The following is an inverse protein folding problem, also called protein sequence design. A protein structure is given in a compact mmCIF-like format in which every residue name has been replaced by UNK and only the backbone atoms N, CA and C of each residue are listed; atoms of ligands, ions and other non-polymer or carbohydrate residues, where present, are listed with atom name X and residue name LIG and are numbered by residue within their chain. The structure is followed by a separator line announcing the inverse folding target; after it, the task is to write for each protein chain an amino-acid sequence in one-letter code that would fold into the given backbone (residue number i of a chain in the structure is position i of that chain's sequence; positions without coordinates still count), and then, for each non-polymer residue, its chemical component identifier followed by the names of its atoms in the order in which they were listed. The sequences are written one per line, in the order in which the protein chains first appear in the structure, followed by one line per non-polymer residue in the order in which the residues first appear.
data_IF_639966131942
#
_entry.id   IF_639966131942
#
_cell.length_a   1.000
_cell.length_b   1.000
_cell.length_c   1.000
_cell.angle_alpha   90.00
_cell.angle_beta   90.00
_cell.angle_gamma   90.00
#
_symmetry.space_group_name_H-M   'P 1'
#
loop_
_entity.id
_entity.type
_entity.pdbx_description
1 polymer ?
#
# COMPACT_ATOMS: atom_id res chain seq x y z
N UNK A 1 -31.71 53.23 13.14
CA UNK A 1 -30.18 52.78 12.97
C UNK A 1 -29.52 52.46 14.39
N UNK A 2 -29.96 51.02 14.68
CA UNK A 2 -29.28 50.42 15.83
C UNK A 2 -27.61 50.25 15.36
N UNK A 3 -26.60 50.66 15.73
CA UNK A 3 -25.53 50.78 16.15
C UNK A 3 -25.14 49.15 16.68
N UNK A 4 -24.96 47.70 16.35
CA UNK A 4 -24.80 46.37 16.92
C UNK A 4 -23.40 46.52 17.16
N UNK A 5 -22.71 46.99 18.41
CA UNK A 5 -21.61 46.92 18.71
C UNK A 5 -20.97 45.18 18.62
N UNK A 6 -20.11 44.77 17.58
CA UNK A 6 -19.31 43.85 17.36
C UNK A 6 -18.42 43.62 18.89
N UNK A 7 -18.63 42.30 19.29
CA UNK A 7 -18.26 41.79 20.01
C UNK A 7 -17.10 41.23 19.76
N UNK A 8 -15.76 41.92 20.77
CA UNK A 8 -14.03 41.50 20.53
C UNK A 8 -14.30 40.15 20.85
N UNK A 9 -13.18 39.42 19.75
CA UNK A 9 -12.79 38.03 20.22
C UNK A 9 -12.58 37.51 21.07
N UNK A 10 -13.10 36.44 21.75
CA UNK A 10 -12.52 36.26 23.30
C UNK A 10 -10.86 36.09 23.29
N UNK A 11 -10.75 36.65 24.27
CA UNK A 11 -9.35 36.43 24.58
C UNK A 11 -9.07 35.24 25.66
N UNK A 12 -8.39 34.16 25.27
CA UNK A 12 -8.55 32.86 25.87
C UNK A 12 -7.69 33.36 27.02
N UNK A 13 -8.00 32.82 28.50
CA UNK A 13 -7.88 33.44 29.42
C UNK A 13 -6.66 32.64 29.64
N UNK A 14 -5.54 33.04 30.81
CA UNK A 14 -4.45 32.66 30.85
C UNK A 14 -4.51 31.02 31.37
N UNK A 15 -5.49 30.84 32.40
CA UNK A 15 -5.59 29.11 32.98
C UNK A 15 -6.41 28.47 31.64
N UNK A 16 -6.81 29.13 30.70
CA UNK A 16 -7.54 27.92 29.52
C UNK A 16 -5.93 27.56 28.67
N UNK A 17 -5.22 28.32 28.81
CA UNK A 17 -3.48 27.89 27.90
C UNK A 17 -2.83 27.53 28.76
N UNK A 18 -2.68 27.89 30.34
CA UNK A 18 -2.10 26.78 30.83
C UNK A 18 -2.67 25.48 31.05
N UNK A 19 -3.86 25.05 31.19
CA UNK A 19 -4.67 23.76 30.71
C UNK A 19 -4.22 23.21 29.48
N UNK A 20 -4.72 23.53 28.67
CA UNK A 20 -4.15 23.13 27.22
C UNK A 20 -2.43 22.73 26.82
N UNK A 21 -1.65 23.53 27.84
CA UNK A 21 -0.40 23.61 27.71
C UNK A 21 -0.11 21.73 28.40
N UNK A 22 -0.47 21.94 29.75
CA UNK A 22 -0.60 20.52 30.56
C UNK A 22 -1.19 19.48 29.85
N UNK A 23 -2.08 19.87 29.20
CA UNK A 23 -3.01 18.44 28.28
C UNK A 23 -1.86 17.98 27.27
N UNK A 24 -1.20 18.95 26.56
CA UNK A 24 -0.34 18.46 25.50
C UNK A 24 0.71 17.75 25.75
N UNK A 25 1.84 18.44 26.86
CA UNK A 25 2.58 17.88 27.74
C UNK A 25 2.26 16.27 28.28
N UNK A 26 1.37 16.39 28.49
CA UNK A 26 0.29 14.61 29.02
C UNK A 26 0.79 13.45 27.33
N UNK A 27 0.12 14.19 26.37
CA UNK A 27 0.12 12.90 25.73
C UNK A 27 1.22 13.32 24.81
N UNK A 28 2.58 13.96 24.61
CA UNK A 28 3.67 13.97 24.33
C UNK A 28 4.50 13.11 25.32
N UNK A 29 4.11 12.85 26.66
CA UNK A 29 4.89 11.65 27.32
C UNK A 29 4.48 10.79 27.26
N UNK A 30 2.71 10.29 26.85
CA UNK A 30 2.48 9.15 26.60
C UNK A 30 3.02 8.46 25.41
N UNK A 31 3.12 9.54 24.58
CA UNK A 31 3.41 9.22 23.09
C UNK A 31 4.75 8.56 23.24
N UNK A 32 6.20 9.19 24.09
CA UNK A 32 7.04 8.41 24.44
C UNK A 32 6.88 7.38 25.24
N UNK A 33 6.78 7.51 26.21
CA UNK A 33 6.53 6.35 27.49
C UNK A 33 5.84 4.74 26.93
N UNK A 34 5.18 4.98 26.38
CA UNK A 34 3.98 4.43 25.21
C UNK A 34 4.77 3.09 24.11
N UNK A 35 5.98 4.27 23.44
CA UNK A 35 6.79 3.51 22.56
C UNK A 35 7.37 3.14 23.29
N UNK A 36 8.37 3.46 24.46
CA UNK A 36 9.28 2.66 25.58
C UNK A 36 8.59 1.26 25.72
N UNK A 37 7.28 1.62 26.43
CA UNK A 37 6.89 0.35 26.92
C UNK A 37 6.34 -0.89 25.96
N UNK A 38 5.93 0.14 24.41
CA UNK A 38 6.21 -1.46 23.33
C UNK A 38 7.19 -2.16 22.88
N UNK A 39 8.68 -1.03 22.70
CA UNK A 39 9.61 -1.80 22.72
C UNK A 39 9.92 -2.74 23.52
N UNK A 40 9.94 -2.68 24.80
CA UNK A 40 10.20 -3.46 25.94
C UNK A 40 9.17 -4.68 26.01
N UNK A 41 8.27 -4.69 25.36
CA UNK A 41 6.93 -6.04 25.11
C UNK A 41 7.63 -6.47 23.87
N UNK A 42 8.20 -5.95 23.06
CA UNK A 42 9.04 -6.79 21.60
C UNK A 42 9.85 -7.59 22.28
N UNK A 43 11.26 -6.78 22.96
CA UNK A 43 11.83 -7.06 23.56
C UNK A 43 11.49 -8.82 24.64
N UNK A 44 10.76 -8.19 25.24
CA UNK A 44 10.26 -9.62 25.95
C UNK A 44 10.17 -11.02 25.08
N UNK A 45 8.96 -10.51 24.07
CA UNK A 45 8.80 -11.41 22.81
C UNK A 45 9.87 -11.99 22.62
N UNK A 46 10.50 -11.07 21.91
CA UNK A 46 12.22 -11.77 21.21
C UNK A 46 12.90 -12.71 22.10
N UNK A 47 13.28 -11.95 23.41
CA UNK A 47 14.02 -12.95 24.83
C UNK A 47 13.09 -13.77 25.04
N UNK A 48 12.57 -13.59 25.58
CA UNK A 48 12.01 -14.86 26.18
C UNK A 48 11.47 -15.73 25.09
N UNK A 49 10.72 -15.59 23.63
CA UNK A 49 10.24 -16.91 23.03
C UNK A 49 10.80 -16.63 22.09
N UNK A 50 11.21 -15.80 20.97
CA UNK A 50 11.24 -15.95 19.61
C UNK A 50 13.07 -16.58 19.46
N UNK A 51 13.95 -16.29 20.22
CA UNK A 51 15.36 -16.34 20.47
C UNK A 51 15.43 -18.30 21.21
N UNK A 52 14.91 -18.17 22.55
CA UNK A 52 14.99 -19.70 23.00
C UNK A 52 14.39 -20.62 21.94
N UNK A 53 13.41 -20.07 21.19
CA UNK A 53 12.61 -21.16 20.60
C UNK A 53 13.56 -21.28 19.28
N UNK A 54 14.30 -20.64 18.42
CA UNK A 54 14.57 -20.61 17.69
C UNK A 54 16.40 -21.31 18.11
N UNK A 55 17.09 -21.31 19.03
CA UNK A 55 18.20 -21.44 19.42
C UNK A 55 18.01 -23.12 20.07
N UNK A 56 17.04 -23.48 20.60
CA UNK A 56 16.63 -24.70 21.06
C UNK A 56 16.24 -25.73 20.14
N UNK A 57 15.75 -25.21 18.86
CA UNK A 57 14.72 -25.86 17.88
C UNK A 57 13.56 -26.61 18.12
N UNK A 58 12.80 -25.97 19.23
CA UNK A 58 12.02 -26.32 19.75
C UNK A 58 10.54 -26.82 18.92
N UNK A 59 10.61 -25.99 17.66
CA UNK A 59 9.52 -26.13 17.02
C UNK A 59 9.82 -26.30 15.65
N UNK A 60 9.32 -27.21 13.99
CA UNK A 60 9.82 -26.63 13.22
C UNK A 60 9.84 -25.66 12.54
N UNK A 61 10.86 -25.06 11.75
CA UNK A 61 11.26 -23.94 10.99
C UNK A 61 10.29 -23.03 10.27
N UNK A 62 9.40 -24.29 9.72
CA UNK A 62 8.14 -23.92 9.28
C UNK A 62 7.06 -22.93 10.15
N UNK A 63 6.83 -23.70 11.02
CA UNK A 63 5.95 -23.27 12.33
C UNK A 63 6.15 -22.13 13.21
N UNK A 64 7.83 -21.98 12.96
CA UNK A 64 8.70 -21.17 13.44
C UNK A 64 8.05 -19.51 12.76
N UNK A 65 8.87 -19.65 11.35
CA UNK A 65 7.94 -18.44 10.67
C UNK A 65 6.17 -18.47 10.21
N UNK A 66 5.67 -19.40 10.66
CA UNK A 66 4.15 -18.51 10.25
C UNK A 66 3.98 -18.22 11.66
N UNK A 67 4.28 -18.79 13.05
CA UNK A 67 4.15 -17.77 14.22
C UNK A 67 4.58 -16.68 14.63
N UNK A 68 6.13 -16.38 14.79
CA UNK A 68 6.77 -15.49 14.61
C UNK A 68 6.92 -14.22 13.70
N UNK A 69 6.91 -14.76 12.50
CA UNK A 69 7.49 -13.99 11.13
C UNK A 69 8.25 -13.13 11.27
N UNK A 70 7.35 -11.85 10.52
CA UNK A 70 8.78 -10.96 10.91
C UNK A 70 9.05 -9.72 12.02
N UNK A 71 8.87 -10.21 13.03
CA UNK A 71 9.04 -9.63 14.71
C UNK A 71 9.76 -8.66 14.66
N UNK A 72 11.16 -9.27 14.28
CA UNK A 72 13.09 -8.68 14.54
C UNK A 72 12.62 -7.39 13.77
N UNK A 73 12.32 -7.62 12.49
CA UNK A 73 12.21 -5.89 11.84
C UNK A 73 11.60 -5.10 12.48
N UNK A 74 10.42 -5.58 12.83
CA UNK A 74 8.80 -4.28 13.51
C UNK A 74 10.37 -3.64 14.94
N UNK A 75 10.92 -4.74 15.50
CA UNK A 75 11.44 -4.30 17.08
C UNK A 75 12.85 -3.21 16.33
N UNK A 76 13.45 -3.32 15.29
CA UNK A 76 14.35 -2.21 14.88
C UNK A 76 13.87 -1.25 14.52
N UNK A 77 12.47 -1.04 13.52
CA UNK A 77 11.84 0.30 13.38
C UNK A 77 11.81 1.01 14.21
N UNK A 78 10.57 0.21 15.52
CA UNK A 78 10.07 0.88 16.50
C UNK A 78 11.67 2.22 17.26
N UNK A 79 12.71 1.23 17.67
CA UNK A 79 14.09 1.23 18.39
C UNK A 79 14.36 2.41 17.21
N UNK A 80 14.17 3.10 16.15
CA UNK A 80 15.10 3.93 15.47
C UNK A 80 13.53 4.83 15.84
N UNK A 81 12.73 4.41 15.94
CA UNK A 81 11.32 5.61 15.76
C UNK A 81 11.67 6.51 17.21
N UNK A 82 11.90 5.32 18.23
CA UNK A 82 12.16 6.05 19.94
C UNK A 82 13.25 7.17 19.85
N UNK A 83 14.18 6.19 18.90
CA UNK A 83 15.78 7.54 19.12
C UNK A 83 15.22 8.70 18.50
N UNK A 84 14.58 8.60 17.34
CA UNK A 84 14.19 9.89 16.78
C UNK A 84 13.29 10.74 17.34
N UNK A 85 12.19 9.73 18.02
CA UNK A 85 11.35 10.48 19.57
C UNK A 85 12.14 11.19 20.44
N UNK A 86 12.90 10.75 20.49
CA UNK A 86 14.25 11.60 21.54
C UNK A 86 14.93 12.70 21.44
N UNK A 87 15.16 12.64 20.16
CA UNK A 87 16.35 13.08 19.79
C UNK A 87 15.40 14.46 18.86
N UNK A 88 14.27 14.28 18.65
CA UNK A 88 13.71 15.68 17.64
C UNK A 88 13.15 16.52 18.33
N UNK A 89 13.20 17.80 18.25
CA UNK A 89 12.71 18.57 18.97
C UNK A 89 10.77 19.20 18.75
N UNK A 90 10.53 18.10 17.54
CA UNK A 90 8.91 17.62 17.11
C UNK A 90 8.95 16.16 16.60
N UNK A 91 7.91 16.05 17.48
CA UNK A 91 6.90 14.54 17.67
C UNK A 91 6.58 14.58 16.00
N UNK A 92 6.23 15.37 15.02
CA UNK A 92 5.25 15.25 14.14
C UNK A 92 6.48 14.81 13.35
N UNK A 93 8.01 15.37 12.98
CA UNK A 93 9.05 15.27 12.54
C UNK A 93 9.31 13.94 12.90
N UNK A 94 9.44 13.22 13.80
CA UNK A 94 9.97 11.92 13.74
C UNK A 94 9.02 11.24 12.79
N UNK A 95 7.71 11.05 13.28
CA UNK A 95 6.76 10.40 12.48
C UNK A 95 6.81 10.23 11.03
N UNK A 96 7.01 11.60 10.20
CA UNK A 96 7.39 11.97 9.18
C UNK A 96 8.32 11.13 8.22
N UNK A 97 9.39 11.12 9.33
CA UNK A 97 10.53 9.83 9.09
C UNK A 97 10.31 8.33 8.89
N UNK A 98 9.46 8.17 9.68
CA UNK A 98 9.57 6.89 9.89
C UNK A 98 7.97 6.13 9.03
N UNK A 99 7.18 7.13 9.11
CA UNK A 99 6.22 6.72 8.61
C UNK A 99 6.00 5.96 7.12
N UNK A 100 6.93 6.32 5.81
CA UNK A 100 7.03 5.07 5.14
C UNK A 100 7.35 3.87 5.20
N UNK A 101 7.70 3.64 6.44
CA UNK A 101 8.72 2.01 6.47
C UNK A 101 7.27 1.53 7.54
N UNK A 102 6.70 2.42 8.03
CA UNK A 102 5.40 1.33 8.88
C UNK A 102 4.97 0.35 7.91
N UNK A 103 4.91 0.30 6.53
CA UNK A 103 4.59 -0.48 5.68
C UNK A 103 4.86 -1.63 6.24
N UNK A 104 5.42 -2.09 6.45
CA UNK A 104 6.34 -3.33 7.17
C UNK A 104 5.53 -3.96 7.90
N UNK A 105 4.61 -3.33 8.82
CA UNK A 105 3.46 -4.01 9.53
C UNK A 105 2.59 -5.01 8.70
N UNK A 106 2.42 -4.48 7.36
CA UNK A 106 1.28 -5.48 6.65
C UNK A 106 1.51 -6.50 6.44
N UNK A 107 2.94 -6.68 6.39
CA UNK A 107 3.23 -8.48 6.38
C UNK A 107 2.47 -9.09 7.68
N UNK A 108 3.30 -8.62 8.84
CA UNK A 108 2.75 -9.11 9.87
C UNK A 108 1.51 -8.97 10.32
N UNK A 109 0.70 -8.13 10.40
CA UNK A 109 -0.83 -7.83 10.55
C UNK A 109 -1.72 -8.98 9.15
N UNK A 110 -1.02 -8.85 8.08
CA UNK A 110 -1.61 -10.28 6.67
C UNK A 110 -1.37 -11.99 7.83
N UNK A 111 -0.23 -12.00 8.02
CA UNK A 111 -0.02 -13.36 8.73
C UNK A 111 -0.65 -13.60 10.43
N UNK A 112 -0.89 -12.65 11.04
CA UNK A 112 -1.59 -12.64 12.48
C UNK A 112 -2.65 -14.04 12.90
N UNK A 113 -3.40 -13.96 12.36
CA UNK A 113 -4.51 -14.77 12.63
C UNK A 113 -4.18 -16.31 12.20
N UNK A 114 -3.18 -16.38 11.16
CA UNK A 114 -2.64 -17.76 10.96
C UNK A 114 -2.16 -18.15 11.83
N UNK A 115 -1.14 -16.73 12.46
CA UNK A 115 -0.23 -17.12 13.50
C UNK A 115 -0.63 -17.94 14.78
N UNK A 116 -1.95 -17.16 15.13
CA UNK A 116 -2.47 -17.13 16.54
C UNK A 116 -2.93 -18.66 16.38
N UNK A 117 -3.43 -19.12 14.98
CA UNK A 117 -4.35 -20.42 14.78
C UNK A 117 -2.92 -21.68 14.97
N UNK A 118 -2.07 -21.50 13.90
CA UNK A 118 -0.66 -22.15 14.36
C UNK A 118 -0.52 -22.39 15.64
N UNK A 119 -0.06 -21.27 16.38
CA UNK A 119 0.10 -21.45 17.71
C UNK A 119 -0.51 -22.24 19.05
N UNK A 120 -2.15 -22.08 18.80
CA UNK A 120 -3.10 -22.80 19.49
C UNK A 120 -3.40 -24.04 18.84
N UNK A 121 -2.84 -24.84 17.27
CA UNK A 121 -2.64 -25.76 17.11
C UNK A 121 -1.58 -26.42 17.82
N UNK A 122 -0.44 -25.55 18.06
CA UNK A 122 0.78 -26.30 18.27
C UNK A 122 0.89 -26.31 19.46
N UNK A 123 0.30 -25.65 20.58
CA UNK A 123 0.29 -25.60 22.06
C UNK A 123 -0.66 -27.19 22.13
N UNK A 124 -1.18 -27.19 21.55
CA UNK A 124 -2.42 -28.57 21.76
C UNK A 124 -1.59 -30.07 21.43
N UNK A 125 -1.22 -29.62 20.23
CA UNK A 125 -0.18 -30.47 19.43
C UNK A 125 1.40 -31.44 20.12
N UNK A 126 1.92 -30.30 20.80
CA UNK A 126 3.63 -30.26 20.98
C UNK A 126 3.60 -30.01 22.91
N UNK A 127 3.52 -31.26 23.28
CA UNK A 127 3.56 -30.83 24.63
C UNK A 127 5.26 -29.86 25.11
N UNK A 128 6.39 -30.12 24.63
CA UNK A 128 7.57 -29.35 24.36
C UNK A 128 7.37 -28.35 24.70
N UNK A 129 6.56 -27.66 23.67
CA UNK A 129 6.50 -26.28 23.18
C UNK A 129 5.75 -25.88 24.59
N UNK A 130 4.32 -26.58 24.76
CA UNK A 130 3.56 -26.02 25.87
C UNK A 130 4.68 -26.01 26.99
N UNK A 131 5.11 -26.77 27.50
CA UNK A 131 5.79 -27.09 29.15
C UNK A 131 6.91 -25.41 28.51
N UNK A 132 7.77 -25.09 27.54
CA UNK A 132 8.45 -24.36 27.33
C UNK A 132 7.50 -23.20 27.27
N UNK A 133 6.06 -22.64 26.73
CA UNK A 133 5.84 -21.80 26.65
C UNK A 133 5.27 -21.33 28.58
N UNK A 134 4.34 -22.14 28.99
CA UNK A 134 3.98 -21.97 30.31
C UNK A 134 5.34 -21.74 31.50
N UNK A 135 6.05 -21.96 30.93
CA UNK A 135 7.30 -22.13 31.71
C UNK A 135 8.17 -20.10 31.67
N UNK A 136 7.89 -19.81 30.35
CA UNK A 136 8.30 -18.41 29.84
C UNK A 136 7.41 -17.69 30.44
N UNK A 137 5.91 -17.69 30.14
CA UNK A 137 4.69 -17.07 30.89
C UNK A 137 4.72 -16.98 32.33
N UNK A 138 5.22 -18.00 32.76
CA UNK A 138 5.39 -17.28 34.45
C UNK A 138 6.62 -17.02 34.75
N UNK A 139 7.56 -16.50 33.80
CA UNK A 139 9.06 -16.03 34.59
C UNK A 139 8.01 -14.24 34.71
N UNK A 140 8.99 -13.93 36.19
CA UNK A 140 8.32 -12.75 36.46
C UNK A 140 8.50 -11.03 35.27
N UNK A 141 9.67 -11.07 35.02
CA UNK A 141 10.25 -10.09 34.02
C UNK A 141 9.14 -10.20 32.43
N UNK A 142 8.61 -11.52 32.22
CA UNK A 142 7.18 -11.67 31.29
C UNK A 142 6.15 -11.92 31.71
N UNK A 143 5.72 -12.63 32.75
CA UNK A 143 4.50 -12.63 32.86
C UNK A 143 3.57 -12.00 32.26
N UNK A 144 3.03 -12.83 30.96
CA UNK A 144 2.10 -12.35 30.43
C UNK A 144 2.07 -13.76 29.36
N UNK A 145 1.14 -13.48 28.98
CA UNK A 145 0.70 -14.80 27.44
C UNK A 145 1.57 -14.29 26.16
N UNK A 146 1.87 -15.85 25.34
CA UNK A 146 2.66 -15.39 24.50
C UNK A 146 1.35 -14.53 23.24
N UNK A 147 0.07 -14.79 23.38
CA UNK A 147 -0.59 -14.56 22.71
C UNK A 147 -0.89 -12.88 22.81
N UNK A 148 -1.19 -12.50 23.73
CA UNK A 148 -1.18 -11.46 24.69
C UNK A 148 -0.10 -10.12 23.76
N UNK A 149 1.52 -11.20 23.65
CA UNK A 149 2.92 -10.29 23.36
C UNK A 149 2.51 -10.40 21.26
N UNK A 150 1.97 -11.31 21.32
CA UNK A 150 2.06 -11.11 19.54
C UNK A 150 0.83 -10.15 18.73
N UNK A 151 0.07 -10.01 19.63
CA UNK A 151 -1.28 -8.56 19.24
C UNK A 151 -0.80 -7.63 19.37
N UNK A 152 0.50 -7.52 20.07
CA UNK A 152 0.79 -6.10 20.22
C UNK A 152 1.08 -5.23 19.12
N UNK A 153 1.84 -5.66 18.01
CA UNK A 153 2.07 -4.98 17.07
C UNK A 153 0.72 -4.46 16.33
N UNK A 154 -0.03 -5.28 16.03
CA UNK A 154 -1.28 -4.63 15.48
C UNK A 154 -2.09 -3.98 15.91
N UNK A 155 -1.73 -3.61 17.47
CA UNK A 155 -2.29 -2.22 17.99
C UNK A 155 -1.83 -1.23 17.86
N UNK A 156 -0.26 -1.58 17.17
CA UNK A 156 0.59 0.12 17.88
C UNK A 156 -0.51 1.13 16.09
N UNK A 157 0.24 0.64 15.14
CA UNK A 157 0.00 1.71 14.02
C UNK A 157 -1.32 2.08 14.53
N UNK A 158 -2.60 1.86 14.70
CA UNK A 158 -3.98 2.57 15.11
C UNK A 158 -3.76 3.49 16.31
N UNK A 159 -2.69 3.20 17.46
CA UNK A 159 -2.53 3.65 18.30
C UNK A 159 -1.50 5.30 18.00
N UNK A 160 -1.12 5.26 16.89
CA UNK A 160 -0.29 6.44 16.68
C UNK A 160 -1.18 7.13 15.90
N UNK A 161 -2.14 6.88 14.98
CA UNK A 161 -3.55 7.75 14.82
C UNK A 161 -3.84 8.19 15.89
N UNK A 162 -4.49 7.47 17.00
CA UNK A 162 -5.10 8.33 18.28
C UNK A 162 -4.30 9.17 19.06
N UNK A 163 -2.58 8.86 19.14
CA UNK A 163 -2.07 9.60 19.88
C UNK A 163 -1.72 11.08 19.02
N UNK A 164 -1.61 11.14 17.69
CA UNK A 164 -1.80 11.90 17.22
C UNK A 164 -2.45 13.30 16.57
N UNK A 165 -3.69 12.51 16.63
CA UNK A 165 -5.11 13.65 16.51
C UNK A 165 -5.10 14.15 17.99
N UNK A 166 -4.87 13.42 19.30
CA UNK A 166 -5.53 14.37 20.56
C UNK A 166 -4.17 15.32 20.83
N UNK A 167 -2.49 14.97 20.11
CA UNK A 167 -2.03 15.87 20.59
C UNK A 167 -2.34 17.15 19.50
N UNK A 168 -2.83 16.85 18.37
CA UNK A 168 -2.80 18.28 17.00
C UNK A 168 -4.24 19.21 17.99
N UNK A 169 -5.67 18.21 18.65
CA UNK A 169 -6.72 18.64 19.49
C UNK A 169 -6.34 19.76 20.75
N UNK A 170 -4.46 19.88 20.81
CA UNK A 170 -4.18 20.23 22.10
C UNK A 170 -2.78 21.13 21.38
N UNK A 171 -2.50 21.17 20.24
CA UNK A 171 -1.50 22.53 19.57
C UNK A 171 -2.33 23.59 19.23
N UNK A 172 -2.01 24.68 18.99
CA UNK A 172 -2.46 25.90 18.17
C UNK A 172 -2.39 25.97 16.87
N UNK A 173 -3.29 26.16 16.19
CA UNK A 173 -2.90 25.87 14.87
C UNK A 173 -2.06 26.68 14.10
N UNK A 174 -1.64 27.97 14.36
CA UNK A 174 -0.57 28.73 14.08
C UNK A 174 0.99 28.60 14.15
N UNK A 175 0.88 27.45 14.79
CA UNK A 175 2.38 26.49 15.24
C UNK A 175 2.82 25.96 13.98
N UNK A 176 4.05 26.27 13.36
CA UNK A 176 4.84 25.52 12.40
C UNK A 176 4.23 23.98 12.50
N UNK A 177 4.33 23.52 14.24
CA UNK A 177 4.10 22.39 14.39
C UNK A 177 2.81 21.94 14.24
N UNK A 178 1.83 22.49 14.11
CA UNK A 178 0.57 21.99 13.78
C UNK A 178 0.49 21.33 12.47
N UNK A 179 0.96 22.36 11.21
CA UNK A 179 1.22 21.54 9.78
C UNK A 179 1.80 20.15 10.06
N UNK A 180 3.56 20.30 10.92
CA UNK A 180 3.96 18.89 10.90
C UNK A 180 3.33 17.70 11.54
N UNK A 181 2.57 18.03 12.51
CA UNK A 181 1.38 17.25 13.18
C UNK A 181 0.37 16.35 12.32
N UNK A 182 -0.23 17.45 11.37
CA UNK A 182 -1.22 16.98 9.77
C UNK A 182 -0.87 16.11 9.37
N UNK A 183 0.74 16.59 8.97
CA UNK A 183 1.14 15.86 7.92
C UNK A 183 1.79 14.25 8.36
N UNK A 184 1.91 14.04 9.49
CA UNK A 184 2.16 13.47 10.27
C UNK A 184 1.01 11.86 10.35
N UNK A 185 0.28 12.70 10.94
CA UNK A 185 -1.40 12.21 11.16
C UNK A 185 -1.77 11.53 9.40
N UNK A 186 -1.66 12.65 8.15
CA UNK A 186 -2.12 11.94 7.25
C UNK A 186 -1.11 10.40 6.93
N UNK A 187 0.10 10.71 6.71
CA UNK A 187 0.66 9.26 6.43
C UNK A 187 0.91 8.17 7.34
N UNK A 188 0.76 8.41 9.17
CA UNK A 188 0.11 7.27 9.34
C UNK A 188 -1.73 6.54 9.25
N UNK A 189 -2.35 7.31 8.60
CA UNK A 189 -3.42 7.57 8.36
C UNK A 189 -3.51 6.37 6.83
N UNK A 190 -2.70 6.65 6.15
CA UNK A 190 -1.96 5.99 4.53
C UNK A 190 -1.47 4.52 4.77
N UNK A 191 -0.65 4.77 5.64
CA UNK A 191 -0.15 3.65 6.20
C UNK A 191 -0.81 2.32 6.85
N UNK A 192 -1.90 2.98 7.66
CA UNK A 192 -3.07 1.94 7.89
C UNK A 192 -3.82 1.74 6.85
N UNK A 193 -4.04 2.93 6.29
CA UNK A 193 -5.13 1.87 4.81
C UNK A 193 -4.41 1.34 4.17
N UNK A 194 -3.20 1.35 3.64
CA UNK A 194 -1.68 0.49 3.11
C UNK A 194 -2.25 -0.60 3.92
N UNK A 195 -1.96 -0.89 4.92
CA UNK A 195 -1.98 -2.31 5.42
C UNK A 195 -3.28 -2.90 5.61
N UNK A 196 -5.08 -2.25 5.71
CA UNK A 196 -5.53 -2.88 4.95
C UNK A 196 -5.54 -3.52 3.73
N UNK A 197 -5.75 -2.51 2.49
CA UNK A 197 -5.63 -2.70 1.49
C UNK A 197 -4.67 -4.14 0.94
N UNK A 198 -3.44 -4.32 1.78
CA UNK A 198 -2.51 -4.93 1.41
C UNK A 198 -3.32 -6.43 1.73
N UNK A 199 -3.84 -6.92 2.84
CA UNK A 199 -4.80 -7.76 3.68
C UNK A 199 -5.99 -7.91 2.37
N UNK A 200 -7.14 -7.17 1.81
CA UNK A 200 -7.33 -7.43 0.90
C UNK A 200 -6.92 -8.15 -0.62
N UNK A 201 -5.87 -7.49 -1.18
CA UNK A 201 -5.10 -7.49 -2.04
C UNK A 201 -4.72 -9.15 -2.17
N UNK A 202 -4.52 -9.78 -0.78
CA UNK A 202 -3.72 -11.20 -0.44
C UNK A 202 -4.89 -12.12 -0.74
N UNK A 203 -6.43 -11.64 0.01
CA UNK A 203 -7.57 -12.66 0.05
C UNK A 203 -7.78 -12.74 -1.00
N UNK A 204 -7.90 -11.45 -1.89
CA UNK A 204 -8.17 -11.75 -3.20
C UNK A 204 -7.35 -12.60 -3.96
N UNK A 205 -6.34 -12.52 -3.99
CA UNK A 205 -4.85 -13.52 -4.93
C UNK A 205 -5.12 -14.71 -4.66
N UNK A 206 -5.54 -15.36 -3.34
CA UNK A 206 -5.58 -16.38 -2.73
C UNK A 206 -7.09 -16.68 -3.51
N UNK A 207 -8.10 -16.20 -3.62
CA UNK A 207 -9.59 -16.58 -3.80
C UNK A 207 -9.31 -16.59 -5.95
N UNK A 208 -8.36 -15.77 -6.41
CA UNK A 208 -7.82 -16.00 -7.84
C UNK A 208 -6.74 -17.53 -7.87
N UNK A 209 -6.05 -17.63 -7.36
CA UNK A 209 -5.63 -18.73 -7.56
C UNK A 209 -6.69 -20.31 -6.99
N UNK A 210 -7.72 -20.11 -6.09
CA UNK A 210 -8.79 -20.85 -5.98
C UNK A 210 -9.04 -21.23 -7.58
N UNK A 211 -9.53 -20.18 -7.87
CA UNK A 211 -10.67 -20.03 -9.13
C UNK A 211 -9.68 -21.11 -10.42
N UNK A 212 -8.50 -20.41 -9.86
CA UNK A 212 -6.84 -20.83 -11.42
C UNK A 212 -7.66 -22.30 -11.23
N UNK A 213 -7.06 -22.44 -10.52
CA UNK A 213 -7.33 -24.59 -9.82
C UNK A 213 -8.68 -24.77 -10.20
N UNK A 214 -9.28 -24.51 -9.97
CA UNK A 214 -10.74 -25.03 -10.71
C UNK A 214 -11.54 -25.27 -12.12
N UNK A 215 -10.57 -23.99 -12.53
CA UNK A 215 -10.74 -24.08 -14.13
C UNK A 215 -10.29 -25.33 -14.75
N UNK A 216 -10.72 -25.85 -15.60
CA UNK A 216 -10.79 -27.53 -16.37
C UNK A 216 -9.18 -27.13 -17.70
N UNK A 217 -7.82 -28.13 -16.96
CA UNK A 217 -6.77 -27.68 -17.22
C UNK A 217 -6.53 -26.41 -17.24
N UNK A 218 -6.41 -25.95 -16.52
CA UNK A 218 -6.02 -24.42 -15.90
C UNK A 218 -6.26 -23.19 -16.88
N UNK A 219 -7.35 -23.53 -17.95
CA UNK A 219 -7.77 -22.57 -19.06
C UNK A 219 -9.46 -21.85 -18.54
N UNK A 220 -9.31 -20.59 -19.27
CA UNK A 220 -8.41 -19.57 -19.06
C UNK A 220 -6.87 -19.21 -18.26
N UNK A 221 -6.27 -18.52 -18.58
CA UNK A 221 -4.83 -18.15 -17.72
C UNK A 221 -5.71 -16.96 -17.16
N UNK A 222 -6.31 -16.62 -15.81
CA UNK A 222 -7.19 -15.81 -14.85
C UNK A 222 -5.87 -14.89 -13.97
N UNK A 223 -5.31 -15.96 -13.39
CA UNK A 223 -4.10 -14.80 -12.77
C UNK A 223 -2.88 -14.16 -13.97
N UNK A 224 -3.01 -12.60 -13.75
CA UNK A 224 -2.55 -11.61 -14.57
C UNK A 224 -2.31 -10.26 -13.87
N UNK A 225 -1.04 -9.35 -13.54
CA UNK A 225 -1.15 -8.51 -13.11
C UNK A 225 -1.88 -7.30 -13.02
N UNK A 226 -2.42 -6.74 -12.12
CA UNK A 226 -3.69 -5.89 -12.19
C UNK A 226 -4.95 -6.12 -12.04
N UNK A 227 -5.10 -7.62 -12.31
CA UNK A 227 -6.38 -8.33 -12.27
C UNK A 227 -6.80 -9.10 -11.41
N UNK A 228 -8.02 -8.64 -10.77
CA UNK A 228 -9.02 -8.78 -9.42
C UNK A 228 -10.07 -9.57 -9.25
N UNK A 229 -10.13 -10.06 -8.49
CA UNK A 229 -11.32 -10.63 -8.48
C UNK A 229 -12.77 -9.95 -8.07
N UNK A 230 -14.03 -9.79 -8.59
CA UNK A 230 -14.99 -8.78 -7.56
C UNK A 230 -16.20 -9.86 -7.09
N UNK A 231 -16.79 -10.41 -7.93
CA UNK A 231 -17.86 -11.24 -8.10
C UNK A 231 -17.96 -12.69 -8.45
N UNK A 232 -18.48 -13.69 -8.24
CA UNK A 232 -19.01 -14.82 -8.51
C UNK A 232 -20.37 -15.49 -8.02
N UNK A 233 -21.16 -16.35 -8.36
CA UNK A 233 -22.12 -16.98 -8.44
C UNK A 233 -23.09 -17.24 -9.48
N UNK A 234 -23.73 -18.34 -9.18
CA UNK A 234 -24.55 -19.29 -10.16
C UNK A 234 -26.03 -18.38 -10.77
N UNK A 235 -25.64 -18.30 -12.42
CA UNK A 235 -26.91 -17.66 -12.85
C UNK A 235 -27.25 -18.55 -13.76
N UNK A 236 -29.30 -18.68 -14.01
CA UNK A 236 -29.55 -19.25 -15.19
C UNK A 236 -29.26 -18.02 -16.66
N UNK A 237 -28.91 -18.98 -17.31
CA UNK A 237 -28.83 -18.33 -19.01
C UNK A 237 -29.50 -18.66 -19.67
N UNK A 238 -30.25 -18.06 -20.16
CA UNK A 238 -31.46 -18.11 -21.18
C UNK A 238 -31.36 -18.70 -22.59
N UNK A 239 -31.77 -19.36 -23.29
CA UNK A 239 -31.23 -20.08 -24.37
C UNK A 239 -31.85 -18.91 -25.53
N UNK A 240 -30.95 -18.12 -26.56
CA UNK A 240 -31.77 -17.76 -27.68
C UNK A 240 -32.94 -18.07 -28.58
N UNK A 241 -31.89 -19.75 -28.42
CA UNK A 241 -32.64 -20.49 -29.92
C UNK A 241 -33.37 -21.90 -28.99
N UNK A 242 -33.97 -21.90 -27.32
CA UNK A 242 -34.82 -22.69 -27.38
C UNK A 242 -35.20 -21.77 -25.93
N UNK A 243 -35.89 -22.28 -26.04
CA UNK A 243 -36.97 -21.42 -24.14
C UNK A 243 -36.65 -22.06 -23.00
N UNK A 244 -35.55 -22.49 -23.04
CA UNK A 244 -34.77 -23.73 -22.15
C UNK A 244 -33.19 -22.54 -21.21
N UNK A 245 -33.44 -22.44 -19.86
CA UNK A 245 -32.61 -21.69 -19.35
C UNK A 245 -31.38 -23.09 -18.74
N UNK A 246 -30.13 -22.47 -18.88
CA UNK A 246 -28.75 -23.75 -18.27
C UNK A 246 -28.39 -22.42 -16.68
N UNK A 247 -28.10 -24.11 -16.28
CA UNK A 247 -27.74 -23.15 -14.61
C UNK A 247 -25.90 -22.90 -15.63
N UNK A 248 -25.45 -22.07 -15.11
CA UNK A 248 -23.96 -21.45 -15.05
C UNK A 248 -23.17 -20.78 -14.04
N UNK A 249 -22.27 -21.23 -13.64
CA UNK A 249 -21.34 -20.12 -12.65
C UNK A 249 -20.42 -19.28 -13.18
N UNK A 250 -21.03 -17.65 -12.99
CA UNK A 250 -20.42 -16.19 -13.52
C UNK A 250 -18.85 -16.13 -12.27
N UNK A 251 -18.29 -15.51 -13.27
CA UNK A 251 -16.93 -15.35 -12.37
C UNK A 251 -16.31 -13.31 -13.03
N UNK A 252 -16.73 -12.59 -11.88
CA UNK A 252 -16.62 -10.89 -12.43
C UNK A 252 -15.74 -10.71 -11.94
N UNK A 253 -14.47 -10.64 -12.79
CA UNK A 253 -13.19 -9.67 -12.19
C UNK A 253 -13.17 -8.11 -13.07
N UNK A 254 -12.21 -7.48 -12.28
CA UNK A 254 -12.06 -5.55 -12.86
C UNK A 254 -12.00 -5.78 -14.38
N UNK A 255 -11.80 -6.64 -15.16
CA UNK A 255 -11.53 -6.52 -16.85
C UNK A 255 -11.87 -7.27 -17.42
N UNK A 256 -12.32 -8.53 -17.04
CA UNK A 256 -13.41 -9.36 -18.01
C UNK A 256 -15.09 -10.17 -16.99
N UNK A 257 -15.71 -10.42 -17.71
CA UNK A 257 -16.49 -11.67 -17.29
C UNK A 257 -16.44 -12.92 -17.57
N UNK A 258 -16.32 -13.85 -16.75
CA UNK A 258 -16.30 -14.96 -17.38
C UNK A 258 -17.65 -15.91 -17.05
N UNK A 259 -18.21 -17.44 -18.01
CA UNK A 259 -18.88 -17.87 -17.35
C UNK A 259 -18.65 -19.49 -17.64
N UNK A 260 -19.18 -20.29 -16.46
CA UNK A 260 -18.27 -21.86 -16.62
C UNK A 260 -19.92 -22.60 -16.71
N UNK A 261 -19.64 -24.10 -17.27
CA UNK A 261 -20.07 -25.31 -17.41
C UNK A 261 -19.51 -26.15 -16.02
N UNK A 262 -20.23 -26.02 -15.32
CA UNK A 262 -20.15 -26.93 -13.65
C UNK A 262 -19.88 -28.14 -14.35
N UNK A 263 -18.70 -29.23 -13.99
CA UNK A 263 -18.40 -30.78 -14.35
C UNK A 263 -18.63 -31.41 -12.83
N UNK A 264 -18.71 -30.84 -11.97
CA UNK A 264 -18.71 -31.60 -10.66
C UNK A 264 -20.44 -31.86 -10.25
N UNK A 265 -20.24 -33.17 -9.82
CA UNK A 265 -21.05 -34.31 -9.76
C UNK A 265 -21.94 -33.71 -7.98
N UNK A 266 -21.38 -32.98 -7.57
CA UNK A 266 -21.47 -32.76 -6.28
C UNK A 266 -21.67 -31.02 -6.59
N UNK A 267 -21.85 -30.62 -7.58
CA UNK A 267 -21.68 -28.99 -7.53
C UNK A 267 -21.09 -28.08 -6.67
N UNK A 268 -19.64 -28.72 -6.64
CA UNK A 268 -18.91 -28.22 -6.04
C UNK A 268 -17.41 -27.29 -6.43
N UNK A 269 -17.63 -26.32 -6.44
CA UNK A 269 -17.16 -25.28 -7.15
C UNK A 269 -15.34 -24.84 -7.21
N UNK A 270 -14.92 -25.34 -5.99
CA UNK A 270 -13.61 -25.18 -5.60
C UNK A 270 -12.77 -26.59 -5.93
N UNK A 271 -13.25 -27.71 -6.37
CA UNK A 271 -12.34 -28.86 -6.65
C UNK A 271 -11.94 -28.41 -8.24
N UNK A 272 -10.90 -29.36 -8.40
CA UNK A 272 -9.62 -29.04 -8.63
C UNK A 272 -10.31 -29.80 -10.55
N UNK A 273 -10.55 -28.70 -11.76
CA UNK A 273 -11.01 -28.97 -13.10
C UNK A 273 -12.56 -29.18 -13.14
N UNK A 274 -13.25 -28.43 -11.78
CA UNK A 274 -14.58 -28.64 -11.70
C UNK A 274 -15.44 -27.62 -12.28
N UNK A 275 -14.92 -26.70 -13.34
CA UNK A 275 -15.32 -25.34 -13.83
C UNK A 275 -14.79 -25.57 -15.61
N UNK A 276 -15.63 -25.76 -16.38
CA UNK A 276 -15.30 -25.37 -17.58
C UNK A 276 -15.56 -23.95 -18.26
N UNK A 277 -14.56 -22.93 -18.53
CA UNK A 277 -15.15 -21.77 -18.92
C UNK A 277 -15.60 -22.14 -20.15
N UNK A 278 -16.50 -21.43 -20.77
CA UNK A 278 -17.30 -21.57 -21.83
C UNK A 278 -17.02 -20.21 -22.73
N UNK A 279 -17.09 -19.09 -22.35
CA UNK A 279 -17.18 -17.69 -23.16
C UNK A 279 -16.00 -16.98 -21.90
N UNK A 280 -15.26 -15.90 -22.60
CA UNK A 280 -14.75 -14.47 -21.72
C UNK A 280 -15.93 -13.71 -22.40
N UNK A 281 -16.25 -12.36 -21.51
CA UNK A 281 -16.37 -11.01 -22.27
C UNK A 281 -15.62 -10.07 -21.45
N UNK A 282 -14.73 -9.36 -22.20
CA UNK A 282 -13.99 -7.81 -22.14
C UNK A 282 -15.07 -6.96 -21.40
N UNK A 283 -15.07 -6.53 -19.73
CA UNK A 283 -15.97 -5.54 -19.70
C UNK A 283 -16.04 -4.10 -20.26
N UNK A 284 -14.47 -3.68 -20.72
CA UNK A 284 -14.35 -2.40 -21.35
C UNK A 284 -15.88 -2.29 -22.58
N UNK A 285 -16.47 -3.11 -23.23
CA UNK A 285 -17.66 -3.40 -23.76
C UNK A 285 -18.80 -3.98 -23.12
N UNK A 286 -19.11 -3.90 -22.08
CA UNK A 286 -19.95 -4.75 -21.43
C UNK A 286 -20.81 -3.54 -20.85
N UNK A 287 -22.19 -4.25 -21.07
CA UNK A 287 -23.55 -2.97 -20.14
C UNK A 287 -24.28 -3.93 -19.52
N UNK A 288 -24.33 -4.10 -18.60
CA UNK A 288 -25.35 -4.57 -17.90
C UNK A 288 -26.65 -3.82 -17.47
N UNK A 289 -28.31 -4.15 -17.63
CA UNK A 289 -29.55 -3.62 -17.88
C UNK A 289 -30.25 -4.61 -16.97
N UNK A 290 -30.99 -4.15 -16.27
CA UNK A 290 -32.38 -4.92 -15.57
C UNK A 290 -33.44 -5.07 -16.82
N UNK A 291 -33.98 -6.35 -16.84
CA UNK A 291 -35.65 -6.66 -17.71
C UNK A 291 -36.52 -6.65 -16.98
N UNK A 292 -37.50 -6.29 -17.43
CA UNK A 292 -38.88 -6.47 -16.77
C UNK A 292 -39.06 -7.52 -16.77
N UNK A 293 -39.61 -7.62 -14.88
CA UNK A 293 -39.58 -9.14 -14.49
C UNK A 293 -38.73 -9.27 -12.93
N UNK A 294 -39.36 -10.38 -12.18
CA UNK A 294 -38.24 -9.88 -10.83
C UNK A 294 -37.14 -11.31 -11.11
N UNK A 295 -35.49 -10.52 -11.39
CA UNK A 295 -34.56 -11.27 -11.38
C UNK A 295 -34.12 -11.19 -12.38
N UNK A 296 -34.69 -10.93 -13.65
CA UNK A 296 -34.02 -10.93 -15.12
C UNK A 296 -33.18 -9.67 -15.26
N UNK A 297 -31.60 -9.96 -16.26
CA UNK A 297 -31.30 -9.03 -16.80
C UNK A 297 -30.27 -9.38 -17.80
N UNK A 298 -29.90 -8.29 -18.49
CA UNK A 298 -29.63 -8.50 -19.97
C UNK A 298 -27.85 -8.04 -19.53
N UNK A 299 -26.65 -8.64 -20.08
CA UNK A 299 -25.49 -8.45 -20.17
C UNK A 299 -25.24 -8.14 -21.71
N UNK A 300 -25.10 -7.05 -22.27
CA UNK A 300 -24.45 -6.79 -23.52
C UNK A 300 -23.26 -6.85 -23.35
N UNK A 301 -22.26 -6.99 -24.55
CA UNK A 301 -20.96 -7.46 -24.98
C UNK A 301 -20.76 -7.21 -26.35
N UNK A 302 -20.56 -6.08 -27.21
CA UNK A 302 -20.15 -5.84 -28.80
C UNK A 302 -22.25 -6.61 -29.16
N UNK A 303 -21.62 -7.35 -30.11
CA UNK A 303 -22.70 -8.04 -30.75
C UNK A 303 -23.45 -9.31 -30.26
N UNK A 304 -22.84 -9.40 -28.58
CA UNK A 304 -23.30 -10.12 -28.31
C UNK A 304 -24.14 -9.44 -26.60
N UNK A 305 -25.43 -10.42 -26.50
CA UNK A 305 -26.67 -10.86 -25.54
C UNK A 305 -26.42 -12.00 -24.53
N UNK A 306 -26.62 -11.76 -23.33
CA UNK A 306 -26.71 -12.64 -22.60
C UNK A 306 -28.11 -12.24 -21.65
N UNK A 307 -28.87 -12.80 -21.82
CA UNK A 307 -30.13 -12.98 -20.56
C UNK A 307 -29.91 -13.91 -19.59
N UNK A 308 -30.18 -13.41 -18.50
CA UNK A 308 -29.62 -13.67 -17.03
C UNK A 308 -30.91 -13.45 -16.29
N UNK A 309 -31.09 -14.90 -15.37
CA UNK A 309 -31.99 -15.17 -14.92
C UNK A 309 -31.62 -15.66 -13.14
N UNK A 310 -31.33 -14.12 -12.26
CA UNK A 310 -30.90 -15.11 -11.06
C UNK A 310 -32.21 -15.45 -9.97
N UNK A 311 -31.48 -16.13 -9.08
CA UNK A 311 -33.02 -16.64 -7.89
C UNK A 311 -33.47 -16.12 -7.35
N UNK A 312 -33.50 -14.55 -7.06
CA UNK A 312 -34.17 -13.55 -6.66
C UNK A 312 -34.09 -12.13 -7.24
N UNK A 313 -34.81 -11.41 -6.96
CA UNK A 313 -34.85 -10.10 -8.17
C UNK A 313 -33.42 -9.09 -6.86
N UNK A 314 -32.88 -9.27 -5.73
CA UNK A 314 -32.45 -8.28 -5.47
C UNK A 314 -30.57 -8.89 -5.62
N UNK A 315 -30.67 -10.38 -6.15
CA UNK A 315 -29.35 -11.13 -6.38
C UNK A 315 -29.33 -9.81 -7.31
N UNK A 316 -30.40 -10.10 -8.61
CA UNK A 316 -30.59 -10.21 -10.09
C UNK A 316 -29.64 -8.15 -9.92
N UNK A 317 -30.13 -7.58 -8.80
CA UNK A 317 -30.06 -6.09 -9.04
C UNK A 317 -28.48 -5.88 -8.73
N UNK A 318 -28.00 -6.64 -7.47
CA UNK A 318 -26.78 -6.36 -7.13
C UNK A 318 -25.88 -6.87 -8.28
N UNK A 319 -25.94 -7.99 -9.16
CA UNK A 319 -24.81 -8.38 -10.48
C UNK A 319 -25.09 -6.99 -11.57
N UNK A 320 -26.30 -6.41 -11.81
CA UNK A 320 -26.16 -5.49 -12.29
C UNK A 320 -25.56 -4.03 -12.01
N UNK A 321 -25.80 -3.87 -10.64
CA UNK A 321 -24.87 -2.76 -10.29
C UNK A 321 -23.30 -3.21 -9.97
N UNK A 322 -23.27 -4.64 -9.68
CA UNK A 322 -21.62 -4.83 -9.69
C UNK A 322 -20.98 -4.34 -11.19
N UNK A 323 -21.66 -5.04 -12.21
CA UNK A 323 -20.91 -5.43 -13.24
C UNK A 323 -20.75 -3.23 -14.07
N UNK A 324 -21.94 -2.95 -13.91
CA UNK A 324 -22.20 -1.23 -14.16
C UNK A 324 -20.79 -0.82 -13.38
N UNK A 325 -20.62 -0.92 -11.85
CA UNK A 325 -19.54 -0.25 -11.31
C UNK A 325 -17.96 -0.39 -11.42
N UNK A 326 -18.23 -2.32 -11.93
CA UNK A 326 -16.56 -2.69 -12.45
C UNK A 326 -16.50 -1.52 -13.51
N UNK A 327 -17.39 -1.95 -14.48
CA UNK A 327 -17.07 -0.93 -15.85
C UNK A 327 -16.76 0.46 -15.81
N UNK A 328 -17.52 1.31 -15.13
CA UNK A 328 -16.68 2.15 -14.44
C UNK A 328 -16.00 3.08 -14.48
N UNK A 329 -15.65 1.99 -13.09
CA UNK A 329 -14.04 1.78 -12.29
C UNK A 329 -13.07 1.59 -13.38
N UNK A 330 -13.30 0.86 -14.18
CA UNK A 330 -12.59 0.56 -15.30
C UNK A 330 -11.71 1.65 -16.58
N UNK A 331 -12.80 1.80 -16.84
CA UNK A 331 -12.85 3.48 -17.40
C UNK A 331 -12.38 4.43 -16.82
N UNK A 332 -12.59 5.03 -15.60
CA UNK A 332 -11.96 5.65 -14.45
C UNK A 332 -10.51 5.31 -14.80
N UNK A 333 -10.12 4.06 -14.35
CA UNK A 333 -8.56 4.25 -14.39
C UNK A 333 -7.60 3.94 -15.78
N UNK A 334 -8.42 4.11 -16.88
CA UNK A 334 -7.89 4.18 -18.45
C UNK A 334 -7.98 5.74 -18.67
N UNK A 335 -8.51 5.99 -17.58
CA UNK A 335 -8.90 8.12 -17.86
C UNK A 335 -7.52 8.53 -17.14
N UNK A 336 -6.76 8.00 -16.74
CA UNK A 336 -5.89 8.63 -15.40
C UNK A 336 -4.64 7.65 -16.36
N UNK A 337 -4.50 6.74 -17.28
CA UNK A 337 -3.25 6.80 -18.04
C UNK A 337 -3.00 7.31 -18.91
N UNK A 338 -3.72 8.30 -19.77
CA UNK A 338 -3.59 9.73 -20.49
C UNK A 338 -2.61 10.58 -19.97
N UNK A 339 -1.38 10.59 -20.08
CA UNK A 339 -0.52 11.67 -19.76
C UNK A 339 -1.10 12.61 -20.55
N UNK A 340 -1.25 14.11 -19.94
CA UNK A 340 -2.02 15.05 -20.58
C UNK A 340 -1.02 15.99 -21.54
N UNK A 341 0.81 15.52 -21.34
CA UNK A 341 1.86 15.77 -22.07
C UNK A 341 1.63 14.90 -23.77
N UNK A 342 0.89 13.80 -23.47
CA UNK A 342 0.28 13.26 -24.68
C UNK A 342 -0.49 13.54 -25.76
N UNK A 343 -1.81 14.79 -25.06
CA UNK A 343 -2.53 15.42 -25.41
C UNK A 343 -1.97 16.89 -26.25
N UNK A 344 -0.33 17.21 -25.95
CA UNK A 344 0.17 18.31 -26.81
C UNK A 344 0.31 17.67 -27.95
N UNK A 345 -0.27 18.94 -29.09
CA UNK A 345 -0.07 19.02 -30.93
C UNK A 345 1.54 19.09 -31.09
N UNK A 346 1.86 18.99 -31.81
CA UNK A 346 3.17 19.51 -32.61
C UNK A 346 3.08 20.82 -32.97
N UNK A 347 3.77 21.64 -32.22
CA UNK A 347 3.96 22.81 -32.43
C UNK A 347 4.42 23.38 -33.61
N UNK A 348 3.95 24.06 -34.73
CA UNK A 348 4.61 24.27 -36.03
C UNK A 348 5.22 25.30 -35.39
N UNK A 349 6.43 25.57 -36.41
CA UNK A 349 7.48 26.96 -36.40
C UNK A 349 6.99 28.52 -36.29
N UNK A 350 5.51 28.59 -37.04
CA UNK A 350 4.75 29.75 -37.10
C UNK A 350 4.48 30.01 -35.41
N UNK A 351 4.24 28.91 -34.68
CA UNK A 351 3.64 29.44 -33.39
C UNK A 351 4.76 29.26 -32.03
N UNK A 352 6.12 28.85 -32.37
CA UNK A 352 6.91 29.22 -32.21
C UNK A 352 7.61 30.72 -31.21
N UNK A 353 7.14 31.51 -32.10
CA UNK A 353 7.42 33.41 -31.82
C UNK A 353 6.57 33.80 -31.28
N UNK A 354 4.93 33.17 -31.01
CA UNK A 354 4.12 33.65 -30.39
C UNK A 354 4.02 33.07 -28.96
N UNK A 355 5.30 32.24 -28.47
CA UNK A 355 4.98 31.88 -26.79
C UNK A 355 6.35 32.57 -26.83
N UNK A 356 7.90 33.39 -27.30
CA UNK A 356 8.76 33.99 -27.14
C UNK A 356 8.24 34.84 -26.45
N UNK A 357 7.17 35.85 -26.98
CA UNK A 357 6.90 36.96 -27.05
C UNK A 357 5.91 37.10 -25.81
N UNK A 358 4.84 35.97 -24.82
CA UNK A 358 4.76 35.78 -24.09
C UNK A 358 5.23 35.68 -22.95
N UNK A 359 5.98 34.40 -22.83
CA UNK A 359 7.54 34.13 -21.75
C UNK A 359 8.59 35.42 -21.64
N UNK A 360 8.59 36.35 -22.25
CA UNK A 360 9.36 37.50 -22.45
C UNK A 360 8.55 38.60 -21.30
N UNK A 361 7.24 38.79 -21.73
CA UNK A 361 6.66 39.54 -21.06
C UNK A 361 6.46 38.66 -19.59
N UNK A 362 6.08 37.72 -19.22
CA UNK A 362 6.38 37.26 -17.93
C UNK A 362 7.57 37.24 -16.93
N UNK A 363 9.09 37.02 -18.06
CA UNK A 363 10.42 37.49 -17.54
C UNK A 363 10.43 39.19 -17.08
N UNK A 364 9.41 39.51 -17.73
CA UNK A 364 10.05 41.06 -17.56
C UNK A 364 9.36 41.63 -16.36
N UNK A 365 8.11 41.07 -16.19
CA UNK A 365 7.10 41.32 -14.76
C UNK A 365 7.88 40.66 -13.68
N UNK A 366 8.66 39.80 -13.76
CA UNK A 366 9.42 39.53 -12.61
C UNK A 366 10.33 40.30 -12.07
N UNK A 367 11.53 40.84 -12.91
CA UNK A 367 12.10 41.92 -12.73
C UNK A 367 12.10 43.09 -12.33
N UNK A 368 10.80 43.58 -12.33
CA UNK A 368 10.37 44.94 -11.67
C UNK A 368 10.34 45.08 -10.28
N UNK A 369 10.48 43.68 -9.67
CA UNK A 369 10.03 43.95 -8.06
C UNK A 369 10.87 43.13 -7.15
N UNK A 370 11.99 43.28 -7.51
CA UNK A 370 13.54 42.70 -6.85
C UNK A 370 14.15 43.62 -6.99
N UNK A 371 14.81 44.94 -6.04
CA UNK A 371 15.53 45.72 -5.67
C UNK A 371 16.48 45.30 -5.08
N UNK A 372 17.82 44.65 -5.31
CA UNK A 372 18.94 44.62 -4.27
C UNK A 372 19.90 45.78 -3.92
N UNK A 373 19.91 46.60 -3.46
CA UNK A 373 20.80 47.14 -2.81
C UNK A 373 21.84 45.94 -2.05
N UNK A 374 23.14 46.34 -2.27
CA UNK A 374 24.23 45.59 -1.75
C UNK A 374 25.23 44.81 -2.40
N UNK A 375 26.28 44.68 -2.85
CA UNK A 375 26.99 43.88 -2.86
C UNK A 375 27.22 42.91 -3.72
N UNK A 376 28.68 43.29 -4.54
CA UNK A 376 29.58 42.67 -5.66
C UNK A 376 29.76 41.44 -4.91
N UNK A 377 30.30 40.62 -5.84
CA UNK A 377 31.61 39.33 -5.96
C UNK A 377 32.73 39.99 -7.20
N UNK A 378 33.85 40.39 -7.19
CA UNK A 378 34.90 40.51 -8.31
C UNK A 378 35.11 38.85 -9.08
N UNK A 379 35.34 39.70 -10.03
CA UNK A 379 35.82 38.78 -11.39
C UNK A 379 36.80 37.83 -11.14
N UNK A 380 37.40 36.83 -11.70
CA UNK A 380 38.09 35.95 -11.75
C UNK A 380 37.96 35.34 -13.18
N UNK A 381 38.91 35.63 -13.97
CA UNK A 381 39.01 35.30 -15.35
C UNK A 381 39.76 34.19 -15.37
N UNK A 382 39.35 33.16 -16.50
CA UNK A 382 39.95 31.81 -16.94
C UNK A 382 41.22 32.41 -17.86
N UNK A 383 42.29 31.62 -17.64
CA UNK A 383 43.48 31.07 -18.32
C UNK A 383 43.75 29.55 -18.63
N UNK A 384 43.24 28.69 -19.37
CA UNK A 384 43.77 27.77 -19.52
C UNK A 384 44.89 27.18 -20.59
N UNK A 385 46.32 27.27 -19.81
CA UNK A 385 47.38 26.52 -21.03
C UNK A 385 47.84 25.08 -21.22
N UNK A 386 47.24 25.02 -22.42
CA UNK A 386 47.89 23.66 -22.71
C UNK A 386 49.22 23.61 -23.50
N UNK A 387 50.29 22.64 -22.91
CA UNK A 387 51.66 22.47 -23.86
C UNK A 387 51.22 21.01 -24.06
N UNK A 388 51.46 20.66 -25.37
CA UNK A 388 52.12 19.37 -25.44
C UNK A 388 53.19 19.20 -27.35
N UNK A 389 53.80 18.24 -26.92
CA UNK A 389 54.92 18.72 -27.66
C UNK A 389 55.12 18.68 -29.59
N UNK A 390 56.20 18.71 -29.97
CA UNK A 390 56.97 18.67 -30.95
C UNK A 390 56.86 17.79 -32.08
N UNK A 391 56.55 18.20 -33.13
CA UNK A 391 56.66 16.94 -34.14
C UNK A 391 56.11 16.77 -35.61
N UNK A 392 56.15 17.77 -36.67
CA UNK A 392 56.77 17.85 -37.89
C UNK A 392 55.93 16.96 -38.58
N UNK A 393 55.52 17.30 -39.97
CA UNK A 393 55.07 17.16 -41.53
C UNK A 393 53.77 17.13 -41.72
N UNK A 394 53.40 17.84 -43.04
CA UNK A 394 52.44 17.77 -43.95
C UNK A 394 52.38 17.39 -45.29
N UNK A 395 52.11 17.25 -46.33
CA UNK A 395 50.90 17.49 -46.51
C UNK A 395 49.84 15.97 -47.52
N UNK A 396 48.43 16.44 -47.41
CA UNK A 396 48.23 16.48 -49.20
C UNK A 396 47.38 15.07 -49.62
N UNK A 397 46.00 15.19 -50.12
CA UNK A 397 44.64 15.09 -51.18
C UNK A 397 44.29 13.79 -50.62
N UNK A 398 42.83 14.25 -50.38
CA UNK A 398 41.49 13.62 -50.65
C UNK A 398 41.15 13.67 -52.36
N UNK A 399 40.08 12.88 -52.80
CA UNK A 399 38.85 12.39 -52.54
C UNK A 399 38.23 11.27 -52.58
N UNK A 400 37.06 11.25 -52.41
CA UNK A 400 35.82 10.15 -52.92
C UNK A 400 35.76 9.14 -52.85
N UNK A 401 34.48 7.69 -53.07
CA UNK A 401 33.22 8.21 -52.62
C UNK A 401 32.51 6.84 -51.56
N UNK A 402 31.61 6.89 -51.14
CA UNK A 402 30.14 6.21 -51.34
C UNK A 402 30.14 4.93 -50.06
N UNK A 403 29.06 5.15 -49.25
CA UNK A 403 27.94 4.64 -49.11
C UNK A 403 28.01 2.93 -48.01
N UNK A 404 27.83 3.36 -46.78
CA UNK A 404 27.06 2.52 -45.83
C UNK A 404 26.85 0.94 -46.10
N UNK A 405 27.07 0.53 -44.96
CA UNK A 405 27.33 -0.99 -44.13
C UNK A 405 25.97 -0.93 -43.25
N UNK A 406 24.41 -1.57 -43.96
CA UNK A 406 24.03 -2.56 -42.90
C UNK A 406 24.23 -3.77 -42.61
N UNK A 407 24.79 -4.15 -40.99
CA UNK A 407 25.35 -5.33 -40.61
C UNK A 407 25.01 -4.93 -39.03
N UNK A 408 24.46 -5.79 -38.32
CA UNK A 408 23.74 -6.31 -36.62
C UNK A 408 25.72 -6.95 -36.52
N UNK A 409 25.90 -7.06 -35.12
CA UNK A 409 26.62 -7.64 -34.57
C UNK A 409 25.50 -8.22 -33.23
N UNK A 410 25.31 -9.96 -33.48
CA UNK A 410 26.73 -10.48 -32.94
C UNK A 410 26.11 -10.33 -31.03
N UNK A 411 25.50 -11.97 -30.62
CA UNK A 411 25.48 -12.91 -29.44
C UNK A 411 26.30 -12.99 -29.04
N UNK A 412 26.99 -12.15 -27.88
CA UNK A 412 28.37 -12.70 -27.11
C UNK A 412 27.73 -13.47 -25.85
N UNK A 413 28.38 -14.42 -25.39
CA UNK A 413 28.16 -15.66 -24.22
C UNK A 413 28.36 -15.43 -22.62
N UNK A 414 27.23 -15.73 -22.27
CA UNK A 414 27.46 -15.71 -20.71
C UNK A 414 28.46 -16.69 -20.84
N UNK A 415 29.16 -17.01 -19.39
CA UNK A 415 30.26 -17.77 -18.62
C UNK A 415 29.83 -19.09 -17.83
N UNK A 416 29.74 -19.63 -17.82
CA UNK A 416 29.06 -20.90 -17.28
C UNK A 416 30.00 -20.63 -15.55
N UNK A 417 29.41 -21.06 -14.08
CA UNK A 417 30.09 -21.55 -13.03
C UNK A 417 30.13 -22.99 -12.77
N UNK A 418 30.98 -23.21 -11.71
CA UNK A 418 31.36 -24.65 -11.77
C UNK A 418 30.28 -24.83 -10.50
N UNK A 419 30.00 -26.14 -10.33
CA UNK A 419 29.15 -26.77 -9.42
C UNK A 419 29.87 -27.22 -8.11
N UNK A 420 29.57 -27.41 -7.03
CA UNK A 420 29.79 -28.13 -5.78
C UNK A 420 30.36 -27.07 -4.37
N UNK A 421 29.66 -26.60 -3.95
CA UNK A 421 29.39 -27.23 -2.09
C UNK A 421 28.61 -26.06 -1.05
N UNK A 422 28.14 -27.01 0.02
CA UNK A 422 27.20 -25.96 1.15
C UNK A 422 27.19 -24.97 1.50
N UNK A 423 26.30 -24.39 1.49
CA UNK A 423 26.19 -23.16 2.27
C UNK A 423 24.71 -22.48 2.14
N UNK A 424 24.17 -22.11 3.78
CA UNK A 424 22.89 -21.55 3.47
C UNK A 424 22.90 -19.96 3.04
N UNK A 425 21.71 -20.00 2.69
CA UNK A 425 20.95 -18.40 2.04
C UNK A 425 21.13 -17.67 3.29
N UNK A 426 21.66 -17.22 3.61
CA UNK A 426 21.39 -15.71 4.79
C UNK A 426 20.87 -14.33 3.89
N UNK A 427 19.74 -14.32 4.52
CA UNK A 427 19.07 -13.11 3.75
C UNK A 427 20.14 -12.11 4.59
N UNK A 428 20.51 -10.97 3.57
CA UNK A 428 21.28 -9.38 3.93
C UNK A 428 20.42 -8.47 4.47
N UNK A 429 20.08 -8.40 5.33
CA UNK A 429 19.84 -7.51 6.15
C UNK A 429 20.48 -7.49 7.54
N UNK A 430 21.64 -6.69 8.10
CA UNK A 430 22.11 -6.76 9.25
C UNK A 430 21.66 -5.65 9.85
N UNK A 431 21.12 -4.87 11.11
CA UNK A 431 20.93 -3.87 11.83
C UNK A 431 21.57 -2.46 11.28
N UNK A 432 22.93 -2.75 11.15
CA UNK A 432 23.70 -1.69 10.33
C UNK A 432 23.66 -1.10 9.07
N UNK A 433 22.83 -1.83 8.31
CA UNK A 433 22.39 -1.52 6.79
C UNK A 433 21.14 -0.27 6.97
N UNK A 434 20.16 -0.98 7.69
CA UNK A 434 19.02 0.14 7.95
C UNK A 434 19.35 1.63 8.39
N UNK A 435 20.57 1.40 9.10
CA UNK A 435 20.62 2.91 9.92
C UNK A 435 21.47 3.42 8.62
N UNK A 436 22.63 2.57 7.57
CA UNK A 436 23.01 3.76 6.58
C UNK A 436 21.80 4.21 5.22
N UNK A 437 20.51 3.71 5.27
CA UNK A 437 19.54 4.15 4.02
C UNK A 437 18.95 5.42 5.14
N UNK A 438 19.35 5.67 5.78
CA UNK A 438 18.34 7.30 6.50
C UNK A 438 19.27 8.35 7.02
N UNK A 439 20.74 8.17 5.79
CA UNK A 439 21.17 10.02 5.47
C UNK A 439 20.03 10.97 4.44
N UNK A 440 19.88 11.94 4.95
CA UNK A 440 19.03 12.98 4.49
C UNK A 440 19.74 13.39 3.08
N UNK A 441 18.82 13.06 1.94
CA UNK A 441 18.89 13.77 1.07
C UNK A 441 17.41 14.70 0.55
N UNK A 442 17.95 15.94 0.73
CA UNK A 442 16.90 16.80 0.72
C UNK A 442 15.49 16.92 -0.13
N UNK A 443 14.41 17.24 0.54
CA UNK A 443 13.23 16.88 -0.72
C UNK A 443 12.78 18.46 -1.14
N UNK A 444 12.84 18.34 -2.34
CA UNK A 444 12.08 19.71 -2.98
C UNK A 444 10.48 18.87 -3.54
N UNK A 445 9.17 19.35 -2.84
CA UNK A 445 8.20 18.85 -3.41
C UNK A 445 7.14 20.23 -2.75
N UNK A 446 6.48 20.58 -4.21
CA UNK A 446 5.30 22.05 -4.22
C UNK A 446 4.62 21.19 -4.18
N UNK A 447 3.08 21.96 -3.54
CA UNK A 447 1.59 21.68 -2.97
C UNK A 447 1.13 21.18 -4.70
N UNK A 448 -0.15 20.21 -4.21
CA UNK A 448 -1.19 20.46 -4.71
C UNK A 448 -2.61 19.76 -4.05
N UNK A 449 -3.16 20.99 -4.31
CA UNK A 449 -4.20 21.06 -3.65
C UNK A 449 -5.55 20.22 -4.10
N UNK A 450 -5.92 19.27 -3.58
CA UNK A 450 -7.43 19.13 -4.09
C UNK A 450 -8.31 18.65 -2.05
N UNK A 451 -8.66 18.94 -1.30
CA UNK A 451 -9.48 17.99 -0.55
C UNK A 451 -10.53 17.17 -0.75
N UNK A 452 -10.67 16.01 -0.29
CA UNK A 452 -11.94 14.63 -0.11
C UNK A 452 -12.78 15.18 1.12
N UNK A 453 -13.97 15.06 1.25
CA UNK A 453 -14.66 15.24 1.95
C UNK A 453 -14.66 14.22 3.64
N UNK A 454 -15.22 14.14 4.72
CA UNK A 454 -15.13 13.78 5.92
C UNK A 454 -16.01 12.77 5.62
N UNK A 455 -16.00 11.48 5.97
CA UNK A 455 -16.52 10.50 5.97
C UNK A 455 -16.47 10.08 7.70
N UNK A 456 -17.78 10.13 8.31
CA UNK A 456 -17.85 9.91 10.25
C UNK A 456 -18.20 8.12 10.21
N UNK A 457 -16.64 7.50 10.49
CA UNK A 457 -16.69 6.15 10.88
C UNK A 457 -16.95 6.01 12.06
N UNK A 458 -18.62 5.52 12.05
CA UNK A 458 -18.97 4.55 13.42
C UNK A 458 -18.29 2.71 12.98
N UNK A 459 -17.78 2.92 14.36
CA UNK A 459 -17.82 1.66 14.56
C UNK A 459 -18.35 1.28 15.40
N UNK A 460 -19.05 -0.24 15.06
CA UNK A 460 -20.15 -0.85 16.45
C UNK A 460 -19.03 -1.61 17.64
N UNK A 461 -19.21 -1.74 18.38
CA UNK A 461 -18.84 -2.14 19.52
C UNK A 461 -18.60 -3.54 19.96
N UNK A 462 -17.42 -4.21 19.88
CA UNK A 462 -17.43 -5.68 19.97
C UNK A 462 -17.88 -6.42 21.34
N UNK A 463 -18.95 -7.21 20.98
CA UNK A 463 -19.51 -7.55 22.55
C UNK A 463 -18.89 -8.72 22.68
N UNK A 464 -18.26 -8.60 24.10
CA UNK A 464 -17.55 -9.62 24.81
C UNK A 464 -18.57 -10.14 25.96
N UNK A 465 -19.06 -11.22 25.30
CA UNK A 465 -20.07 -12.15 25.88
C UNK A 465 -19.00 -13.06 27.56
N UNK A 466 -18.64 -12.59 28.14
CA UNK A 466 -17.85 -13.12 29.65
C UNK A 466 -18.94 -13.29 30.47
N UNK A 467 -20.18 -14.55 30.72
CA UNK A 467 -20.74 -15.01 31.84
C UNK A 467 -19.56 -15.39 32.99
N UNK A 468 -19.50 -14.94 34.01
CA UNK A 468 -18.76 -15.19 35.11
C UNK A 468 -19.80 -15.89 35.81
N UNK A 469 -20.42 -17.47 35.79
CA UNK A 469 -20.72 -18.01 36.77
C UNK A 469 -20.12 -18.22 38.14
N UNK A 470 -21.01 -17.42 39.28
CA UNK A 470 -20.30 -17.26 40.50
C UNK A 470 -21.60 -17.66 41.30
N UNK A 471 -21.36 -19.01 41.92
CA UNK A 471 -22.61 -19.87 42.77
C UNK A 471 -23.69 -19.19 42.61
#
# INVERSE_FOLDING_TARGET
MSIAMDSPPAHESIEEKERKLRLRNRVLNEIISSEESYITQLEMLLNGFVRPVRDKNIIPKHSFSAIFGDIEPLHALNVVLNDELRKSENVGSAFCKIAPYLKLYSTYAHDYELAISSLQGLRKSNKAFEAFVSQQERLPHISRKLEALLIVPIQRVPRYRLLLTELIVHTEEQEEEHAILNAALKQIEAVAHHINEQIREHENMQRMIRIQRSLAQGNPKIISPGRRFIKEGSLRKVSADSESAHNRYFILFNDMLLYCKVRSPSNEIDLKGSLVCSCVFPLRHCKAEAVVGDGLFRVTCRDESLLLCSDTADQGKQWVETINAAVEQLEANFRTLRKESSSRRPIRKRQLHQKDSLMRKFHQKKLTLNDPSVCQPSSFEVEVLRSENTGSHSPRQSPTLKSTCVKSPRLMKLPKWPESCSGSPSFPYSPRKLLALIAPSSPNCSPVHEAPPVFNFYSPPIQTDFTVNTD
#
